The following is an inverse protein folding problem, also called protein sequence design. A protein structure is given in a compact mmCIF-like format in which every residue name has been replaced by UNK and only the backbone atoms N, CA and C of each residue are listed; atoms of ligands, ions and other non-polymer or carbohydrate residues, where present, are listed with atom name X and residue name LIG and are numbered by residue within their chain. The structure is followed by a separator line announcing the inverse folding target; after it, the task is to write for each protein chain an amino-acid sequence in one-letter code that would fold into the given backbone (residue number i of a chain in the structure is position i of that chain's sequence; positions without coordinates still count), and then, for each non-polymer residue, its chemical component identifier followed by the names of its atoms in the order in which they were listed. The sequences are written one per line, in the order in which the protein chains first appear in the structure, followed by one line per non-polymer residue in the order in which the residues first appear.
data_IF_762435092173
#
_entry.id   IF_762435092173
#
_cell.length_a   1.000
_cell.length_b   1.000
_cell.length_c   1.000
_cell.angle_alpha   90.00
_cell.angle_beta   90.00
_cell.angle_gamma   90.00
#
_symmetry.space_group_name_H-M   'P 1'
#
loop_
_entity.id
_entity.type
_entity.pdbx_description
1 polymer ?
#
# COMPACT_ATOMS: atom_id res chain seq x y z
N UNK A 1 0.64 -26.34 4.54
CA UNK A 1 1.72 -25.64 3.90
C UNK A 1 2.96 -26.17 2.95
N UNK A 2 2.70 -27.40 2.45
CA UNK A 2 3.76 -27.31 1.33
C UNK A 2 3.51 -27.21 -0.28
N UNK A 3 2.32 -27.11 -0.24
CA UNK A 3 1.27 -26.34 -1.87
C UNK A 3 2.13 -24.81 -1.48
N UNK A 4 1.64 -24.10 -0.87
CA UNK A 4 1.80 -22.99 -0.60
C UNK A 4 3.15 -22.55 -0.83
N UNK A 5 4.17 -23.08 0.16
CA UNK A 5 5.38 -22.57 -0.58
C UNK A 5 5.86 -22.87 -1.69
N UNK A 6 5.28 -23.79 -2.51
CA UNK A 6 5.46 -24.04 -4.06
C UNK A 6 5.49 -23.10 -4.92
N UNK A 7 3.95 -22.56 -4.63
CA UNK A 7 3.22 -21.54 -5.78
C UNK A 7 4.10 -20.48 -4.95
N UNK A 8 4.53 -20.24 -4.27
CA UNK A 8 4.96 -19.01 -3.73
C UNK A 8 6.49 -18.65 -4.21
N UNK A 9 7.04 -19.73 -4.27
CA UNK A 9 8.47 -20.37 -4.42
C UNK A 9 8.43 -19.96 -6.16
N UNK A 10 7.62 -20.29 -6.93
CA UNK A 10 7.89 -20.48 -8.04
C UNK A 10 6.96 -19.20 -8.96
N UNK A 11 6.28 -18.67 -7.96
CA UNK A 11 5.34 -17.41 -8.90
C UNK A 11 6.59 -16.47 -8.24
N UNK A 12 7.10 -16.11 -7.07
CA UNK A 12 8.44 -15.25 -6.81
C UNK A 12 9.75 -15.42 -8.07
N UNK A 13 10.24 -16.47 -8.63
CA UNK A 13 10.89 -16.88 -9.42
C UNK A 13 10.34 -16.55 -11.02
N UNK A 14 9.19 -16.48 -11.21
CA UNK A 14 8.92 -16.21 -12.13
C UNK A 14 8.94 -14.58 -12.45
N UNK A 15 8.48 -13.95 -11.09
CA UNK A 15 8.10 -12.84 -11.18
C UNK A 15 9.81 -12.11 -11.10
N UNK A 16 10.62 -12.27 -10.62
CA UNK A 16 11.46 -11.77 -10.82
C UNK A 16 12.83 -12.04 -12.19
N UNK A 17 12.62 -12.97 -12.56
CA UNK A 17 13.14 -13.67 -13.93
C UNK A 17 12.37 -12.22 -15.01
N UNK A 18 11.23 -12.31 -14.96
CA UNK A 18 10.51 -11.41 -16.07
C UNK A 18 10.37 -10.01 -15.31
N UNK A 19 10.96 -9.66 -14.21
CA UNK A 19 11.49 -8.26 -14.09
C UNK A 19 12.62 -7.76 -14.20
N UNK A 20 13.67 -9.09 -14.43
CA UNK A 20 15.04 -9.08 -15.05
C UNK A 20 14.81 -8.57 -16.40
N UNK A 21 14.37 -9.29 -17.45
CA UNK A 21 13.79 -9.43 -18.51
C UNK A 21 13.82 -7.73 -18.73
N UNK A 22 12.58 -7.13 -18.41
CA UNK A 22 11.63 -6.04 -18.23
C UNK A 22 12.89 -4.84 -18.19
N UNK A 23 14.03 -5.04 -16.75
CA UNK A 23 15.19 -4.23 -16.50
C UNK A 23 15.95 -4.15 -17.73
N UNK A 24 16.54 -5.54 -17.92
CA UNK A 24 17.20 -5.48 -19.40
C UNK A 24 16.82 -4.96 -20.68
N UNK A 25 15.70 -5.19 -21.05
CA UNK A 25 14.65 -4.11 -22.10
C UNK A 25 14.96 -2.85 -22.16
N UNK A 26 14.74 -2.10 -20.94
CA UNK A 26 15.05 -0.48 -20.48
C UNK A 26 16.04 -0.20 -20.44
N UNK A 27 17.00 -1.04 -20.27
CA UNK A 27 18.65 -1.16 -20.37
C UNK A 27 19.22 -0.79 -21.54
N UNK A 28 19.12 -1.84 -22.86
CA UNK A 28 19.13 -1.71 -23.79
C UNK A 28 18.14 -0.40 -24.20
N UNK A 29 17.06 -0.22 -24.33
CA UNK A 29 16.65 1.21 -25.03
C UNK A 29 17.33 2.38 -24.17
N UNK A 30 17.54 2.37 -23.26
CA UNK A 30 18.47 3.94 -22.58
C UNK A 30 19.75 3.74 -23.55
N UNK A 31 20.50 2.75 -23.58
CA UNK A 31 21.56 2.74 -24.55
C UNK A 31 21.08 2.69 -25.76
N UNK A 32 20.12 2.62 -26.28
CA UNK A 32 19.87 2.97 -28.09
C UNK A 32 19.36 4.41 -28.03
N UNK A 33 18.76 5.04 -27.26
CA UNK A 33 18.09 6.17 -26.93
C UNK A 33 19.51 7.15 -26.58
N UNK A 34 20.51 6.67 -26.40
CA UNK A 34 22.03 7.87 -25.62
C UNK A 34 21.22 8.42 -24.31
N UNK A 35 22.08 9.69 -24.63
CA UNK A 35 21.94 10.59 -23.60
C UNK A 35 20.31 11.38 -24.20
N UNK A 36 19.45 11.36 -25.61
CA UNK A 36 18.95 12.11 -26.12
C UNK A 36 17.29 12.09 -25.12
N UNK A 37 16.98 11.18 -24.54
CA UNK A 37 15.67 11.14 -23.44
C UNK A 37 16.05 11.86 -22.26
N UNK A 38 17.53 11.65 -21.38
CA UNK A 38 18.00 12.18 -20.10
C UNK A 38 18.21 13.65 -20.69
N UNK A 39 18.65 14.16 -21.96
CA UNK A 39 18.84 15.68 -21.90
C UNK A 39 17.23 15.89 -22.25
N UNK A 40 16.06 15.60 -22.83
CA UNK A 40 14.71 16.05 -22.73
C UNK A 40 14.59 16.26 -21.39
N UNK A 41 14.64 15.53 -20.41
CA UNK A 41 14.18 15.23 -19.25
C UNK A 41 14.87 16.43 -18.84
N UNK A 42 15.98 16.57 -18.99
CA UNK A 42 16.95 17.87 -18.12
C UNK A 42 16.89 19.45 -18.81
N UNK A 43 16.26 19.23 -20.27
CA UNK A 43 15.69 20.85 -21.04
C UNK A 43 14.72 20.98 -20.28
N UNK A 44 13.69 19.92 -20.82
CA UNK A 44 11.99 20.17 -20.12
C UNK A 44 11.93 20.48 -18.94
N UNK A 45 13.12 20.10 -17.90
CA UNK A 45 13.35 20.37 -16.76
C UNK A 45 13.29 21.69 -16.16
N UNK A 46 13.42 22.78 -17.05
CA UNK A 46 13.25 24.07 -17.23
C UNK A 46 12.08 24.50 -16.78
N UNK A 47 10.94 23.44 -17.93
CA UNK A 47 9.44 24.03 -18.23
C UNK A 47 8.97 23.40 -16.98
N UNK A 48 9.07 21.73 -16.93
CA UNK A 48 8.71 21.04 -15.71
C UNK A 48 8.44 21.45 -14.50
N UNK A 49 9.56 22.22 -14.11
CA UNK A 49 9.72 23.05 -13.00
C UNK A 49 8.86 24.57 -12.54
N UNK A 50 8.03 24.99 -13.84
CA UNK A 50 7.46 25.86 -13.64
C UNK A 50 5.89 24.97 -13.79
N UNK A 51 6.01 23.95 -13.34
CA UNK A 51 4.57 23.28 -13.63
C UNK A 51 4.28 22.47 -12.08
N UNK A 52 5.73 22.60 -11.40
CA UNK A 52 5.75 21.83 -10.16
C UNK A 52 4.95 22.50 -9.26
N UNK A 53 3.91 22.21 -8.93
CA UNK A 53 2.83 22.44 -8.07
C UNK A 53 2.86 21.63 -6.72
N UNK A 54 2.77 22.25 -5.58
CA UNK A 54 1.93 21.29 -4.54
C UNK A 54 0.91 20.06 -4.86
N UNK A 55 0.07 20.68 -5.82
CA UNK A 55 -0.56 19.48 -6.24
C UNK A 55 0.26 18.18 -7.09
N UNK A 56 0.81 18.27 -8.17
CA UNK A 56 1.81 17.88 -8.26
C UNK A 56 2.53 16.62 -7.49
N UNK A 57 2.70 17.54 -6.85
CA UNK A 57 3.89 16.49 -5.85
C UNK A 57 3.12 15.66 -4.76
N UNK A 58 2.49 16.12 -4.08
CA UNK A 58 1.08 16.03 -3.03
C UNK A 58 0.19 14.27 -4.10
N UNK A 59 0.11 14.15 -5.07
CA UNK A 59 -0.51 13.45 -6.00
C UNK A 59 0.28 12.24 -6.39
N UNK A 60 2.01 12.66 -6.89
CA UNK A 60 3.05 12.13 -7.18
C UNK A 60 3.35 10.93 -5.30
N UNK A 61 3.52 11.83 -4.50
CA UNK A 61 3.78 11.17 -3.49
C UNK A 61 2.83 10.14 -2.56
N UNK A 62 1.35 10.33 -3.00
CA UNK A 62 0.48 9.37 -1.82
C UNK A 62 0.45 8.15 -3.05
N UNK A 63 0.84 8.60 -4.38
CA UNK A 63 0.70 7.09 -5.19
C UNK A 63 2.05 6.99 -5.26
N UNK A 64 3.21 6.82 -5.06
CA UNK A 64 4.39 6.81 -4.08
C UNK A 64 4.56 5.57 -2.97
N UNK A 65 3.54 6.28 -2.22
CA UNK A 65 3.55 5.67 -0.70
C UNK A 65 2.70 4.49 -0.54
N UNK A 66 2.05 4.16 -1.63
CA UNK A 66 1.30 2.92 -1.93
C UNK A 66 2.14 1.76 -2.08
N UNK A 67 3.64 1.77 -2.87
CA UNK A 67 4.87 0.92 -3.10
C UNK A 67 5.65 0.57 -2.48
N UNK A 68 5.31 1.39 -1.16
CA UNK A 68 6.20 1.32 0.35
C UNK A 68 4.91 0.91 1.37
N UNK A 69 4.31 0.24 1.12
CA UNK A 69 2.58 -0.07 1.85
C UNK A 69 3.38 -1.48 2.38
N UNK A 70 2.52 -2.28 3.36
CA UNK A 70 2.91 -3.82 3.42
C UNK A 70 3.58 -4.05 4.43
N UNK A 71 4.88 -3.11 4.99
CA UNK A 71 5.53 -3.39 5.94
C UNK A 71 4.88 -3.53 7.28
N UNK A 72 3.99 -2.78 7.60
CA UNK A 72 2.88 -3.47 8.80
C UNK A 72 2.24 -4.93 9.08
N UNK A 73 2.72 -5.14 7.61
CA UNK A 73 2.41 -7.14 8.24
C UNK A 73 3.61 -7.71 8.41
N UNK A 74 4.51 -7.01 8.41
CA UNK A 74 5.63 -7.98 9.23
C UNK A 74 5.52 -8.09 10.43
N UNK A 75 4.79 -6.88 11.21
CA UNK A 75 4.89 -7.01 12.31
C UNK A 75 3.82 -7.25 12.85
N UNK A 76 2.99 -7.69 12.52
CA UNK A 76 1.63 -8.69 12.79
C UNK A 76 2.27 -10.73 12.74
N UNK A 77 3.43 -10.57 11.80
CA UNK A 77 3.86 -11.70 11.47
C UNK A 77 4.89 -11.77 12.52
N UNK A 78 5.64 -11.30 13.27
CA UNK A 78 6.42 -11.06 14.40
C UNK A 78 6.86 -12.42 15.34
N UNK A 79 5.55 -13.10 14.97
CA UNK A 79 5.24 -14.70 15.86
C UNK A 79 6.03 -15.68 15.45
N UNK A 80 6.24 -15.42 13.75
CA UNK A 80 7.00 -16.71 13.11
C UNK A 80 8.18 -15.95 12.50
N UNK A 81 8.85 -14.91 13.11
CA UNK A 81 10.60 -14.51 13.21
C UNK A 81 10.85 -15.21 14.07
N UNK A 82 12.19 -15.65 13.58
CA UNK A 82 13.61 -15.76 14.78
C UNK A 82 13.74 -14.66 15.26
N UNK A 83 13.47 -14.52 16.72
CA UNK A 83 14.23 -13.62 17.99
C UNK A 83 13.50 -12.03 17.27
N UNK A 84 12.37 -12.44 17.26
CA UNK A 84 11.50 -11.02 16.45
C UNK A 84 12.15 -9.33 17.12
N UNK A 85 12.36 -9.28 18.39
CA UNK A 85 12.94 -7.99 19.28
C UNK A 85 14.07 -7.34 18.27
N UNK A 86 15.19 -8.52 17.77
CA UNK A 86 15.84 -7.98 17.37
C UNK A 86 16.36 -8.25 15.63
N UNK A 87 15.43 -8.67 15.36
CA UNK A 87 15.32 -9.33 13.69
C UNK A 87 14.06 -8.84 12.79
N UNK A 88 13.16 -8.09 13.43
CA UNK A 88 12.17 -7.35 12.80
C UNK A 88 12.28 -6.11 12.55
N UNK A 89 12.84 -5.37 13.50
CA UNK A 89 13.53 -3.77 13.23
C UNK A 89 14.93 -4.07 12.02
N UNK A 90 15.56 -4.80 12.03
CA UNK A 90 16.32 -4.59 11.13
C UNK A 90 16.15 -4.94 9.62
N UNK A 91 15.46 -6.18 10.11
CA UNK A 91 14.26 -6.64 8.83
C UNK A 91 13.76 -5.60 8.04
N UNK A 92 12.82 -4.52 8.86
CA UNK A 92 12.28 -3.79 8.04
C UNK A 92 12.92 -2.33 7.29
N UNK A 93 14.22 -2.27 8.32
CA UNK A 93 15.32 -1.30 7.29
C UNK A 93 15.97 -1.46 6.27
N UNK A 94 16.77 -3.16 6.80
CA UNK A 94 17.22 -3.64 5.67
C UNK A 94 16.48 -3.41 4.00
N UNK A 95 15.09 -4.18 4.19
CA UNK A 95 14.13 -4.10 2.95
C UNK A 95 13.89 -3.11 2.38
N UNK A 96 13.63 -2.11 3.41
CA UNK A 96 13.11 -0.56 3.12
C UNK A 96 14.58 0.04 2.13
N UNK A 97 15.74 0.16 2.74
CA UNK A 97 16.85 0.81 1.79
C UNK A 97 17.11 -0.07 0.75
N UNK A 98 16.64 -1.31 0.56
CA UNK A 98 17.20 -2.03 -0.70
C UNK A 98 15.95 -1.96 -1.46
N UNK A 99 15.03 -1.47 -0.86
CA UNK A 99 13.64 -1.71 -1.99
C UNK A 99 13.64 -0.06 -2.80
N UNK A 100 14.25 0.79 -1.75
CA UNK A 100 14.07 1.98 -2.37
C UNK A 100 14.99 2.57 -3.38
N UNK A 101 16.55 2.01 -2.90
CA UNK A 101 17.96 2.19 -3.62
C UNK A 101 16.42 1.04 -5.35
N UNK A 102 16.60 0.46 -5.07
CA UNK A 102 15.82 -0.76 -6.18
C UNK A 102 14.73 0.24 -7.19
N UNK A 103 13.52 0.85 -6.50
CA UNK A 103 13.16 1.91 -7.19
C UNK A 103 13.50 2.83 -8.10
N UNK A 104 14.84 3.40 -7.23
CA UNK A 104 15.17 4.93 -7.64
C UNK A 104 16.32 4.19 -9.09
N UNK A 105 17.10 3.21 -8.78
CA UNK A 105 17.75 2.71 -10.00
C UNK A 105 16.65 2.49 -11.19
N UNK A 106 15.99 1.57 -10.66
CA UNK A 106 14.97 1.34 -11.85
C UNK A 106 14.03 2.43 -12.63
N UNK A 107 13.78 3.50 -11.96
CA UNK A 107 13.24 4.56 -12.30
C UNK A 107 14.38 5.23 -12.99
N UNK A 108 15.27 5.55 -13.06
CA UNK A 108 16.77 5.94 -13.88
C UNK A 108 16.33 5.73 -15.05
N UNK A 109 16.83 4.36 -15.41
CA UNK A 109 16.76 3.13 -16.36
C UNK A 109 15.69 3.73 -17.41
N UNK A 110 14.25 3.48 -16.61
CA UNK A 110 13.45 3.40 -17.75
C UNK A 110 13.30 5.28 -17.87
N UNK A 111 13.56 6.03 -17.41
CA UNK A 111 13.97 7.73 -17.20
C UNK A 111 14.71 7.89 -18.83
N UNK A 112 15.80 6.96 -18.66
CA UNK A 112 17.21 6.77 -19.69
C UNK A 112 16.56 6.12 -20.89
N UNK A 113 15.32 5.47 -21.01
CA UNK A 113 14.85 4.43 -21.78
C UNK A 113 13.28 4.70 -22.52
N UNK A 114 12.73 5.85 -21.97
CA UNK A 114 11.36 6.35 -22.60
C UNK A 114 11.54 7.76 -22.94
N UNK A 115 10.84 7.83 -24.38
CA UNK A 115 10.83 9.75 -24.74
C UNK A 115 9.73 10.02 -23.76
N UNK A 116 9.96 11.47 -23.09
CA UNK A 116 8.67 11.97 -22.52
C UNK A 116 7.97 12.61 -23.43
N UNK A 117 7.94 12.98 -24.63
CA UNK A 117 7.12 13.39 -25.80
C UNK A 117 6.33 11.98 -26.10
N UNK A 118 6.58 11.15 -26.03
CA UNK A 118 5.63 9.80 -26.34
C UNK A 118 4.94 9.08 -24.77
N UNK A 119 5.20 9.67 -24.44
CA UNK A 119 4.62 9.61 -22.58
C UNK A 119 4.63 8.35 -22.34
N UNK A 120 4.76 8.08 -20.65
CA UNK A 120 4.54 7.05 -19.82
C UNK A 120 3.06 6.36 -20.21
N UNK A 121 2.61 5.02 -20.90
CA UNK A 121 1.80 4.38 -20.78
C UNK A 121 1.67 3.71 -19.26
N UNK A 122 0.56 3.78 -18.95
CA UNK A 122 -0.53 3.67 -17.82
C UNK A 122 0.27 2.35 -17.31
N UNK A 123 0.75 1.26 -18.00
CA UNK A 123 1.22 -0.07 -17.99
C UNK A 123 2.59 0.01 -18.69
N UNK A 124 3.59 0.32 -18.31
CA UNK A 124 5.35 0.49 -18.13
C UNK A 124 5.36 -1.54 -18.43
N UNK A 125 4.67 -2.08 -18.10
CA UNK A 125 4.86 -3.42 -18.20
C UNK A 125 5.27 -4.29 -19.47
N UNK A 126 4.10 -3.78 -20.48
CA UNK A 126 3.31 -4.01 -21.57
C UNK A 126 3.88 -2.98 -22.72
N UNK A 127 4.04 -1.46 -21.91
CA UNK A 127 4.14 -0.03 -22.66
C UNK A 127 5.38 -0.22 -23.57
N UNK A 128 6.41 -0.63 -22.48
CA UNK A 128 7.84 -0.67 -23.32
C UNK A 128 7.48 -1.42 -23.95
N UNK A 129 7.08 -2.58 -24.80
CA UNK A 129 7.14 -3.36 -25.51
C UNK A 129 6.59 -3.10 -26.70
N UNK A 130 5.69 -1.89 -26.86
CA UNK A 130 5.33 -1.34 -27.86
C UNK A 130 6.18 -0.14 -28.29
N UNK A 131 6.95 0.61 -27.57
CA UNK A 131 7.73 1.66 -28.09
C UNK A 131 8.84 1.71 -29.12
N UNK A 132 9.01 2.49 -30.03
CA UNK A 132 9.87 2.55 -30.68
C UNK A 132 11.64 2.69 -29.71
N UNK A 133 12.35 1.55 -30.50
CA UNK A 133 12.63 0.93 -31.64
C UNK A 133 11.95 -0.41 -31.34
N UNK A 134 11.82 -1.07 -30.00
CA UNK A 134 11.21 -2.52 -30.27
C UNK A 134 9.90 -2.70 -30.69
N UNK A 135 9.11 -1.56 -31.01
CA UNK A 135 8.01 -1.91 -31.54
C UNK A 135 8.35 -2.33 -33.30
N UNK A 136 9.36 -1.90 -33.86
CA UNK A 136 9.96 -2.22 -35.40
C UNK A 136 9.96 -3.67 -35.35
N UNK A 137 10.56 -3.98 -34.59
CA UNK A 137 10.45 -5.86 -34.25
C UNK A 137 9.41 -6.51 -34.04
N UNK A 138 8.44 -6.71 -34.80
CA UNK A 138 6.71 -7.16 -34.40
C UNK A 138 7.13 -8.56 -33.45
N UNK A 139 7.90 -9.25 -33.54
CA UNK A 139 8.03 -10.57 -32.75
C UNK A 139 8.29 -10.32 -31.76
N UNK A 140 9.54 -9.43 -31.45
CA UNK A 140 10.13 -9.63 -29.87
C UNK A 140 9.36 -8.67 -29.10
N UNK A 141 8.08 -7.46 -29.76
CA UNK A 141 7.14 -6.39 -29.04
C UNK A 141 5.94 -7.09 -28.63
N UNK A 142 5.57 -8.54 -29.05
CA UNK A 142 4.56 -9.23 -29.03
C UNK A 142 4.83 -10.18 -28.13
N UNK A 143 6.39 -11.11 -27.93
CA UNK A 143 6.90 -11.72 -27.05
C UNK A 143 7.05 -11.07 -25.94
N UNK A 144 7.29 -9.52 -26.02
CA UNK A 144 7.52 -8.90 -24.56
C UNK A 144 6.36 -8.82 -24.28
N UNK A 145 5.30 -8.42 -24.67
CA UNK A 145 4.06 -8.26 -24.40
C UNK A 145 3.27 -9.51 -23.80
N UNK A 146 3.78 -10.88 -24.22
CA UNK A 146 3.58 -12.43 -23.57
C UNK A 146 4.12 -12.71 -22.49
N UNK A 147 5.55 -12.52 -22.37
CA UNK A 147 6.29 -12.45 -21.00
C UNK A 147 5.97 -11.96 -19.78
N UNK A 148 5.27 -10.63 -20.41
CA UNK A 148 4.93 -10.10 -19.23
C UNK A 148 3.15 -10.00 -18.74
N UNK A 149 2.55 -10.72 -19.74
CA UNK A 149 1.08 -11.28 -19.22
C UNK A 149 1.26 -12.20 -18.28
N UNK A 150 1.95 -12.82 -18.63
CA UNK A 150 2.59 -14.64 -17.61
C UNK A 150 2.87 -13.63 -15.94
N UNK A 151 4.26 -12.75 -16.14
CA UNK A 151 4.37 -12.06 -15.31
C UNK A 151 3.55 -11.48 -14.05
N UNK A 152 2.58 -10.93 -14.95
CA UNK A 152 1.41 -9.93 -14.17
C UNK A 152 0.10 -11.35 -13.41
N UNK A 153 0.52 -12.53 -14.05
CA UNK A 153 -0.32 -13.69 -13.62
C UNK A 153 0.69 -14.22 -12.32
N UNK A 154 1.50 -14.67 -12.66
CA UNK A 154 2.75 -14.84 -11.70
C UNK A 154 2.78 -13.83 -10.21
N UNK A 155 2.87 -12.64 -10.47
CA UNK A 155 2.40 -11.51 -9.58
C UNK A 155 1.38 -11.61 -9.05
N UNK A 156 0.23 -11.47 -9.70
CA UNK A 156 -1.30 -11.67 -8.57
C UNK A 156 -1.01 -12.66 -7.75
N UNK A 157 -0.85 -14.21 -8.78
CA UNK A 157 -0.35 -15.00 -7.80
C UNK A 157 0.08 -15.37 -6.38
N UNK A 158 1.34 -14.63 -6.51
CA UNK A 158 2.13 -14.36 -5.55
C UNK A 158 1.63 -13.66 -4.14
N UNK A 159 1.06 -12.68 -4.51
CA UNK A 159 0.74 -11.46 -3.70
C UNK A 159 -0.46 -11.88 -2.97
N UNK A 160 -1.24 -12.53 -3.66
CA UNK A 160 -2.76 -13.19 -3.41
C UNK A 160 -2.24 -14.49 -1.99
N UNK A 161 -1.61 -14.62 -2.64
CA UNK A 161 -1.17 -16.46 -1.44
C UNK A 161 0.12 -15.48 -0.36
N UNK A 162 0.70 -14.82 -0.49
CA UNK A 162 1.37 -14.06 0.46
C UNK A 162 -0.02 -13.05 0.93
N UNK A 163 -0.93 -12.37 0.99
CA UNK A 163 -2.28 -11.94 1.47
C UNK A 163 -3.22 -12.58 2.07
N UNK A 164 -3.04 -13.81 1.84
CA UNK A 164 -3.86 -14.63 2.72
C UNK A 164 -3.55 -15.09 3.79
N UNK A 165 -1.73 -15.74 3.59
CA UNK A 165 -1.17 -15.58 4.81
C UNK A 165 -1.13 -14.70 5.78
N UNK A 166 -0.58 -13.58 5.59
CA UNK A 166 -0.61 -11.99 6.37
C UNK A 166 -1.52 -11.73 6.65
N UNK A 167 -2.56 -11.61 5.97
CA UNK A 167 -4.31 -10.85 6.28
C UNK A 167 -5.29 -11.75 7.26
N UNK A 168 -4.45 -13.03 6.83
CA UNK A 168 -5.25 -14.12 8.23
C UNK A 168 -4.36 -13.87 8.99
N UNK A 169 -2.82 -12.76 9.86
CA UNK A 169 -2.06 -12.52 10.97
C UNK A 169 -2.78 -11.22 11.62
N UNK A 170 -3.04 -10.78 10.42
CA UNK A 170 -3.42 -9.41 11.33
C UNK A 170 -5.11 -9.45 11.16
N UNK A 171 -5.78 -10.38 10.96
CA UNK A 171 -6.81 -10.61 11.46
C UNK A 171 -7.62 -11.15 13.21
N UNK A 172 -6.12 -11.94 13.58
CA UNK A 172 -6.36 -12.94 14.57
C UNK A 172 -6.32 -12.00 15.27
N UNK A 173 -5.62 -10.92 15.54
CA UNK A 173 -5.22 -10.12 16.84
C UNK A 173 -6.28 -9.72 16.92
N UNK A 174 -6.97 -9.20 16.42
CA UNK A 174 -8.37 -8.89 16.24
C UNK A 174 -9.93 -9.80 17.02
N UNK A 175 -9.58 -11.18 16.44
CA UNK A 175 -10.35 -12.35 16.91
C UNK A 175 -9.98 -12.44 18.46
N UNK A 176 -8.77 -12.49 19.05
CA UNK A 176 -8.39 -12.53 20.38
C UNK A 176 -8.66 -10.96 21.43
N UNK A 177 -8.34 -10.24 20.96
CA UNK A 177 -9.20 -9.11 21.58
C UNK A 177 -10.82 -8.94 21.81
N UNK A 178 -11.75 -9.67 20.42
CA UNK A 178 -12.81 -9.62 20.25
C UNK A 178 -13.93 -8.85 19.42
N UNK A 179 -12.87 -7.84 18.75
CA UNK A 179 -13.50 -6.89 17.60
C UNK A 179 -13.94 -8.42 16.59
N UNK A 180 -13.03 -8.90 16.18
CA UNK A 180 -14.41 -10.30 15.19
C UNK A 180 -14.81 -11.94 16.38
N UNK A 181 -15.34 -12.51 15.41
CA UNK A 181 -15.63 -13.60 16.03
C UNK A 181 -14.08 -14.19 16.39
N UNK A 182 -14.18 -15.24 17.69
CA UNK A 182 -12.93 -16.04 17.87
C UNK A 182 -13.01 -17.48 17.63
N UNK A 183 -13.65 -17.61 16.41
CA UNK A 183 -13.09 -18.62 15.92
C UNK A 183 -12.29 -18.37 14.74
N UNK A 184 -12.64 -16.86 14.53
CA UNK A 184 -11.03 -16.42 13.55
C UNK A 184 -9.57 -16.76 14.82
N UNK A 185 -9.58 -16.99 15.75
CA UNK A 185 -8.35 -17.45 16.10
C UNK A 185 -7.54 -18.75 16.31
N UNK A 186 -8.68 -19.44 16.08
CA UNK A 186 -8.18 -20.97 15.92
C UNK A 186 -7.10 -21.51 14.51
N UNK A 187 -6.39 -21.88 15.46
CA UNK A 187 -4.79 -22.16 14.52
C UNK A 187 -4.70 -23.65 13.83
N UNK A 188 -4.55 -23.71 12.52
CA UNK A 188 -4.68 -24.98 12.27
C UNK A 188 -3.29 -25.86 12.48
N UNK A 189 -3.52 -27.40 12.34
CA UNK A 189 -1.82 -28.22 12.27
C UNK A 189 -0.93 -27.70 11.93
N UNK A 190 -0.72 -25.80 11.30
CA UNK A 190 0.65 -25.74 10.32
C UNK A 190 0.59 -24.35 11.14
N UNK A 191 -0.09 -24.32 12.53
CA UNK A 191 -0.03 -23.13 13.14
C UNK A 191 -0.30 -21.84 12.61
N UNK A 192 -1.56 -21.97 11.28
CA UNK A 192 -2.00 -20.35 10.82
C UNK A 192 -3.32 -20.08 10.86
N UNK A 193 -3.58 -18.97 11.24
CA UNK A 193 -5.07 -19.28 11.23
C UNK A 193 -6.07 -19.01 10.18
N UNK A 194 -6.25 -20.06 9.55
CA UNK A 194 -7.00 -20.44 8.23
C UNK A 194 -8.29 -19.31 7.98
N UNK A 195 -9.01 -20.10 9.20
CA UNK A 195 -10.10 -19.18 9.31
C UNK A 195 -9.84 -17.83 8.87
N UNK A 196 -9.36 -17.04 9.77
CA UNK A 196 -8.53 -15.53 9.46
C UNK A 196 -8.52 -15.55 8.15
N UNK A 197 -7.81 -16.06 7.25
CA UNK A 197 -7.32 -15.72 6.29
C UNK A 197 -8.30 -16.12 5.38
N UNK A 198 -9.13 -17.08 5.26
CA UNK A 198 -10.11 -16.58 4.34
C UNK A 198 -11.36 -16.13 4.53
N UNK A 199 -11.54 -15.71 5.85
CA UNK A 199 -11.98 -14.13 5.96
C UNK A 199 -11.86 -13.21 4.91
N UNK A 200 -10.45 -12.88 5.13
CA UNK A 200 -9.78 -12.02 4.54
C UNK A 200 -9.89 -12.09 2.43
N UNK A 201 -9.72 -13.47 2.43
CA UNK A 201 -10.23 -13.79 0.80
C UNK A 201 -11.64 -13.22 0.64
N UNK A 202 -12.45 -13.47 1.53
CA UNK A 202 -13.85 -13.09 0.97
C UNK A 202 -13.55 -11.83 0.77
N UNK A 203 -13.15 -10.93 1.87
CA UNK A 203 -13.28 -9.57 1.90
C UNK A 203 -12.86 -8.89 0.81
N UNK A 204 -11.41 -9.40 0.13
CA UNK A 204 -10.64 -8.96 -0.52
C UNK A 204 -11.54 -9.57 -2.02
N UNK A 205 -12.29 -10.80 -2.10
CA UNK A 205 -13.12 -10.83 -3.48
C UNK A 205 -14.35 -9.72 -3.33
N UNK A 206 -15.32 -9.28 -2.17
CA UNK A 206 -15.94 -8.64 -2.21
C UNK A 206 -15.79 -7.34 -2.63
N UNK A 207 -14.12 -6.79 -2.29
CA UNK A 207 -13.86 -5.15 -2.66
C UNK A 207 -13.17 -5.19 -3.90
N UNK A 208 -12.87 -6.64 -4.12
CA UNK A 208 -12.21 -6.66 -5.98
C UNK A 208 -13.71 -6.62 -6.69
N UNK A 209 -14.60 -7.45 -6.36
CA UNK A 209 -15.88 -7.14 -7.57
C UNK A 209 -16.31 -5.91 -7.46
N UNK A 210 -16.79 -5.09 -6.23
CA UNK A 210 -17.36 -4.34 -5.89
C UNK A 210 -16.69 -2.67 -7.11
N UNK A 211 -15.24 -3.36 -6.34
CA UNK A 211 -14.49 -1.61 -6.79
C UNK A 211 -13.77 -1.87 -8.15
N UNK A 212 -13.40 -3.21 -8.76
CA UNK A 212 -12.64 -3.20 -9.67
C UNK A 212 -13.14 -3.78 -10.98
N UNK A 213 -13.86 -5.15 -10.45
CA UNK A 213 -14.76 -5.80 -11.63
C UNK A 213 -16.25 -5.37 -12.07
N UNK A 214 -17.01 -4.65 -11.39
CA UNK A 214 -18.01 -3.53 -11.58
C UNK A 214 -17.86 -2.57 -12.64
N UNK A 215 -16.77 -2.09 -12.42
CA UNK A 215 -16.45 -0.80 -13.06
C UNK A 215 -15.87 -1.10 -14.61
N UNK A 216 -15.29 -1.65 -14.73
CA UNK A 216 -14.16 -2.63 -15.82
C UNK A 216 -15.64 -3.07 -16.71
N UNK A 217 -16.56 -4.05 -16.40
CA UNK A 217 -17.69 -4.01 -16.91
C UNK A 217 -18.51 -3.29 -17.93
N UNK A 218 -18.81 -2.42 -16.82
CA UNK A 218 -19.61 -1.22 -17.20
C UNK A 218 -18.61 -0.29 -18.46
N UNK A 219 -17.48 -0.43 -17.79
CA UNK A 219 -16.81 0.22 -19.21
C UNK A 219 -16.74 -0.37 -20.26
N UNK A 220 -16.52 -2.14 -20.20
CA UNK A 220 -16.37 -2.67 -21.77
C UNK A 220 -17.83 -2.37 -22.12
N UNK A 221 -18.98 -1.78 -21.80
CA UNK A 221 -20.49 -1.79 -22.79
C UNK A 221 -20.32 -0.35 -23.08
N UNK A 222 -18.92 0.34 -23.14
CA UNK A 222 -19.24 1.60 -23.27
C UNK A 222 -18.62 1.99 -24.87
N UNK A 223 -18.92 3.02 -25.86
CA UNK A 223 -18.26 3.23 -26.85
C UNK A 223 -17.02 2.97 -26.88
N UNK A 224 -16.11 2.79 -28.03
CA UNK A 224 -14.50 2.73 -27.97
C UNK A 224 -14.22 4.29 -28.22
N UNK A 225 -13.09 4.28 -27.50
CA UNK A 225 -13.04 6.01 -27.41
C UNK A 225 -13.08 6.27 -25.59
N UNK A 226 -14.10 6.17 -25.50
CA UNK A 226 -14.55 6.40 -24.26
C UNK A 226 -13.31 6.09 -22.63
N UNK A 227 -12.95 7.19 -22.08
CA UNK A 227 -12.22 6.72 -21.08
C UNK A 227 -12.35 5.99 -20.05
N UNK A 228 -11.94 5.00 -18.89
CA UNK A 228 -12.42 4.74 -17.97
C UNK A 228 -12.47 5.57 -16.91
N UNK A 229 -13.57 5.68 -16.62
CA UNK A 229 -14.68 6.41 -15.52
C UNK A 229 -14.23 6.20 -14.12
N UNK A 230 -13.67 4.68 -14.18
CA UNK A 230 -12.63 4.07 -12.94
C UNK A 230 -11.73 4.10 -13.05
N UNK A 231 -10.26 4.47 -12.10
CA UNK A 231 -8.68 3.95 -13.01
C UNK A 231 -7.86 3.49 -11.25
N UNK A 232 -7.87 2.44 -12.02
CA UNK A 232 -6.96 1.84 -10.59
C UNK A 232 -5.93 2.67 -9.89
N UNK A 233 -5.51 3.91 -10.27
CA UNK A 233 -5.01 5.13 -9.49
C UNK A 233 -5.76 5.59 -8.55
N UNK A 234 -6.34 6.10 -8.74
CA UNK A 234 -7.90 6.62 -7.07
C UNK A 234 -7.99 5.04 -6.49
N UNK A 235 -8.15 4.16 -7.09
CA UNK A 235 -7.63 3.20 -5.79
C UNK A 235 -7.08 3.07 -5.08
N UNK A 236 -5.81 3.10 -5.39
CA UNK A 236 -4.50 3.43 -5.24
C UNK A 236 -4.51 4.55 -4.06
N UNK A 237 -4.78 5.65 -4.86
CA UNK A 237 -4.69 6.84 -3.78
C UNK A 237 -5.65 6.66 -2.51
N UNK A 238 -6.53 6.21 -2.18
CA UNK A 238 -7.35 6.22 -1.41
C UNK A 238 -6.98 5.15 -0.53
N UNK A 239 -6.15 3.83 -0.85
CA UNK A 239 -5.63 3.01 0.02
C UNK A 239 -4.41 3.65 0.76
N UNK A 240 -3.61 4.25 0.22
CA UNK A 240 -2.49 5.30 0.30
C UNK A 240 -3.01 6.10 1.15
N UNK A 241 -4.20 6.76 1.23
CA UNK A 241 -4.79 7.81 2.35
C UNK A 241 -5.08 7.40 3.60
N UNK A 242 -5.91 6.30 3.30
CA UNK A 242 -6.23 5.11 4.81
C UNK A 242 -4.42 4.71 5.73
N UNK A 243 -3.39 4.64 4.48
CA UNK A 243 -2.18 4.03 5.10
C UNK A 243 -1.38 4.92 5.61
N UNK A 244 -1.72 6.00 5.32
CA UNK A 244 -1.21 7.45 5.47
C UNK A 244 -1.50 7.91 7.28
N UNK A 245 -2.87 7.37 6.93
CA UNK A 245 -3.67 7.80 8.13
C UNK A 245 -3.03 6.89 9.42
N UNK A 246 -2.94 5.51 9.21
CA UNK A 246 -2.23 4.66 9.94
C UNK A 246 -1.04 4.71 10.75
N UNK A 247 -0.08 6.19 9.34
CA UNK A 247 1.23 6.17 10.02
C UNK A 247 0.92 7.24 10.92
N UNK A 248 0.44 8.22 10.73
CA UNK A 248 -0.25 9.52 11.38
C UNK A 248 -0.36 8.89 13.00
N UNK A 249 -1.11 7.65 12.88
CA UNK A 249 -1.68 7.46 14.53
C UNK A 249 -0.21 6.65 15.40
N UNK A 250 0.20 6.20 14.06
CA UNK A 250 1.74 5.18 14.97
C UNK A 250 2.72 6.10 15.23
N UNK A 251 3.01 6.95 14.58
CA UNK A 251 3.83 8.07 15.07
C UNK A 251 3.70 8.93 16.26
N UNK A 252 2.33 9.30 16.00
CA UNK A 252 1.54 9.96 17.10
C UNK A 252 1.67 9.35 18.69
N UNK A 253 1.32 8.33 18.56
CA UNK A 253 1.43 6.67 19.75
C UNK A 253 3.14 7.04 19.88
N UNK A 254 3.86 6.43 19.34
CA UNK A 254 5.13 6.76 19.26
C UNK A 254 5.85 8.07 20.24
N UNK A 255 5.52 9.68 19.52
CA UNK A 255 5.88 10.63 20.19
C UNK A 255 5.28 10.70 21.33
N UNK A 256 3.77 9.97 21.25
CA UNK A 256 3.09 10.36 22.93
C UNK A 256 3.40 9.62 23.98
N UNK A 257 4.71 8.28 24.07
CA UNK A 257 5.02 7.15 24.48
C UNK A 257 6.51 8.02 25.13
N UNK A 258 7.07 8.50 24.33
CA UNK A 258 8.57 9.00 24.67
C UNK A 258 8.42 10.20 24.98
N UNK A 259 7.41 11.24 25.39
CA UNK A 259 7.20 12.32 26.23
C UNK A 259 6.67 11.67 27.45
N UNK A 260 5.82 10.64 27.12
CA UNK A 260 5.39 10.19 29.00
C UNK A 260 7.44 9.34 29.51
N UNK A 261 8.07 8.99 28.70
CA UNK A 261 9.68 8.87 28.97
C UNK A 261 9.52 7.25 29.52
N UNK A 262 8.83 7.01 28.49
CA UNK A 262 8.34 5.45 28.84
C UNK A 262 9.45 5.16 27.64
N UNK A 263 9.56 5.47 26.56
CA UNK A 263 10.75 5.32 25.39
C UNK A 263 11.64 6.20 25.44
N UNK A 264 13.06 5.96 25.09
CA UNK A 264 13.99 7.35 24.89
C UNK A 264 14.65 7.22 23.48
N UNK A 265 13.80 8.23 23.06
CA UNK A 265 14.22 9.04 21.67
C UNK A 265 15.99 9.87 21.72
N UNK A 266 16.54 9.25 20.56
CA UNK A 266 17.32 10.12 20.42
C UNK A 266 17.22 11.41 19.61
N UNK A 267 17.98 12.80 19.70
CA UNK A 267 17.44 13.92 18.91
C UNK A 267 17.17 13.69 17.41
N UNK A 268 18.29 13.15 17.19
CA UNK A 268 17.56 13.18 15.36
C UNK A 268 16.76 12.37 15.23
N UNK A 269 15.95 11.26 16.12
CA UNK A 269 14.65 10.66 15.86
C UNK A 269 13.88 11.44 16.05
N UNK A 270 13.54 12.46 17.12
CA UNK A 270 12.78 13.49 18.05
C UNK A 270 12.10 14.24 16.16
N UNK A 271 13.85 14.63 15.80
CA UNK A 271 13.46 15.62 14.94
C UNK A 271 13.06 15.00 13.72
N UNK A 272 13.26 13.59 12.93
CA UNK A 272 12.86 12.85 12.11
C UNK A 272 11.47 12.64 12.06
N UNK A 273 10.62 11.95 13.20
CA UNK A 273 9.40 11.72 13.45
C UNK A 273 8.69 12.71 13.39
N UNK A 274 8.72 13.95 14.29
CA UNK A 274 8.20 15.37 13.92
C UNK A 274 8.18 15.63 12.59
N UNK A 275 9.21 16.03 12.03
CA UNK A 275 9.06 16.20 10.13
C UNK A 275 8.14 15.24 9.73
N UNK A 276 8.75 13.89 9.37
CA UNK A 276 7.49 12.76 9.07
C UNK A 276 5.94 12.80 9.23
N UNK A 277 5.68 13.54 10.74
CA UNK A 277 4.36 13.79 11.06
C UNK A 277 3.74 15.44 10.31
N UNK A 278 4.59 16.10 10.34
CA UNK A 278 4.39 17.21 9.82
C UNK A 278 4.00 16.99 8.18
N UNK A 279 4.62 16.26 7.61
CA UNK A 279 4.44 15.82 5.97
C UNK A 279 3.56 15.06 6.07
N UNK A 280 3.57 14.11 6.38
CA UNK A 280 2.34 13.14 6.36
C UNK A 280 0.81 13.79 6.41
N UNK A 281 0.57 14.60 7.58
CA UNK A 281 -0.53 15.45 7.99
C UNK A 281 -1.02 16.69 6.80
N UNK A 282 -0.11 17.19 6.46
CA UNK A 282 -0.22 18.27 5.39
C UNK A 282 -0.74 17.71 4.25
N UNK A 283 -0.12 16.47 3.77
CA UNK A 283 -0.53 15.32 2.75
C UNK A 283 -1.39 14.62 2.75
N UNK A 284 -2.25 14.66 3.91
CA UNK A 284 -3.49 13.66 4.50
C UNK A 284 -4.16 15.23 4.29
N UNK A 285 -4.25 16.36 4.65
CA UNK A 285 -5.19 17.01 4.46
C UNK A 285 -5.07 17.39 3.36
N UNK A 286 -4.10 17.55 2.29
CA UNK A 286 -4.21 18.25 1.48
C UNK A 286 -5.09 17.42 0.06
N UNK A 287 -4.58 15.94 0.03
CA UNK A 287 -5.34 15.27 -0.45
C UNK A 287 -6.52 15.24 -0.31
N UNK A 288 -7.17 14.88 0.46
CA UNK A 288 -8.91 15.13 0.68
C UNK A 288 -9.22 16.84 0.15
N UNK A 289 -8.61 17.95 0.38
CA UNK A 289 -8.63 18.84 0.08
C UNK A 289 -8.66 19.01 -1.60
N UNK A 290 -7.70 18.25 -2.72
CA UNK A 290 -7.90 17.86 -3.91
C UNK A 290 -8.91 17.99 -4.20
N UNK A 291 -9.48 16.70 -3.45
CA UNK A 291 -10.63 15.90 -3.98
C UNK A 291 -12.16 16.48 -3.97
N UNK A 292 -11.99 17.73 -2.78
CA UNK A 292 -13.12 18.15 -2.52
C UNK A 292 -13.16 19.88 -3.97
N UNK A 293 -12.11 20.13 -3.95
CA UNK A 293 -11.23 21.08 -4.94
C UNK A 293 -12.37 20.44 -6.29
N UNK A 294 -11.87 19.36 -6.79
CA UNK A 294 -12.46 18.63 -8.25
C UNK A 294 -13.91 19.09 -8.07
N UNK A 295 -14.67 18.77 -7.04
CA UNK A 295 -16.14 18.66 -7.01
C UNK A 295 -16.77 20.08 -7.05
N UNK A 296 -15.78 20.97 -6.41
CA UNK A 296 -16.14 22.09 -6.24
C UNK A 296 -16.52 23.01 -7.71
N UNK A 297 -14.68 22.55 -8.30
CA UNK A 297 -14.72 22.91 -9.56
C UNK A 297 -15.19 22.82 -10.76
N UNK A 298 -15.92 21.40 -11.07
CA UNK A 298 -17.06 20.50 -11.40
C UNK A 298 -18.32 21.21 -11.53
N UNK A 299 -18.86 21.50 -9.95
CA UNK A 299 -20.54 22.16 -10.09
C UNK A 299 -20.01 23.61 -10.19
N UNK A 300 -18.94 24.54 -10.48
CA UNK A 300 -18.70 25.78 -11.18
C UNK A 300 -18.29 25.51 -12.64
N UNK A 301 -18.44 24.74 -13.44
CA UNK A 301 -17.92 24.37 -14.73
C UNK A 301 -16.45 25.07 -14.94
N UNK A 302 -15.63 24.63 -14.17
CA UNK A 302 -14.32 25.38 -14.37
C UNK A 302 -13.33 23.96 -14.25
N UNK A 303 -13.31 23.28 -15.42
CA UNK A 303 -11.53 22.59 -15.79
C UNK A 303 -12.19 21.17 -15.93
N UNK A 304 -12.33 20.70 -14.14
CA UNK A 304 -12.71 19.17 -14.62
C UNK A 304 -13.64 18.29 -15.06
N UNK A 305 -13.49 17.04 -16.08
CA UNK A 305 -14.32 16.51 -16.27
C UNK A 305 -15.32 15.52 -15.73
N UNK A 306 -16.01 14.66 -16.21
CA UNK A 306 -17.08 14.24 -15.55
C UNK A 306 -16.22 12.73 -14.92
N UNK A 307 -15.36 12.42 -15.65
CA UNK A 307 -14.00 11.08 -14.87
C UNK A 307 -13.63 11.61 -13.77
N UNK A 308 -13.31 12.77 -13.61
CA UNK A 308 -12.31 13.21 -12.14
C UNK A 308 -13.30 13.24 -11.37
N UNK A 309 -14.23 14.11 -11.17
CA UNK A 309 -15.91 14.10 -10.82
C UNK A 309 -16.05 12.61 -10.18
N UNK A 310 -16.32 12.04 -10.96
CA UNK A 310 -16.73 10.42 -10.29
C UNK A 310 -15.40 9.55 -9.45
N UNK A 311 -14.40 9.81 -10.01
CA UNK A 311 -13.19 9.21 -9.44
C UNK A 311 -12.94 9.94 -8.20
N UNK A 312 -13.36 11.67 -7.83
CA UNK A 312 -13.02 12.03 -6.18
C UNK A 312 -14.23 11.29 -5.51
N UNK A 313 -15.44 11.56 -5.94
CA UNK A 313 -16.83 10.91 -5.41
C UNK A 313 -16.40 9.27 -5.15
N UNK A 314 -15.78 8.46 -5.81
CA UNK A 314 -15.81 6.98 -5.91
C UNK A 314 -14.85 7.05 -4.35
N UNK A 315 -13.93 7.63 -4.24
CA UNK A 315 -12.74 7.69 -3.56
C UNK A 315 -13.26 7.97 -2.05
N UNK A 316 -13.85 9.02 -2.15
CA UNK A 316 -14.50 9.58 -0.56
C UNK A 316 -15.32 8.75 -0.16
N UNK A 317 -16.29 8.33 -1.28
CA UNK A 317 -17.35 7.10 -0.81
C UNK A 317 -16.50 6.05 0.05
N UNK A 318 -15.45 5.05 -0.63
CA UNK A 318 -14.70 4.55 -0.36
C UNK A 318 -13.96 4.20 1.57
N UNK A 319 -13.68 5.44 1.28
CA UNK A 319 -12.86 6.09 2.82
C UNK A 319 -14.37 6.25 3.48
N UNK A 320 -15.08 6.60 3.37
CA UNK A 320 -16.24 7.04 3.98
C UNK A 320 -17.25 5.70 4.78
N UNK A 321 -17.53 4.63 3.79
CA UNK A 321 -18.03 3.52 3.95
C UNK A 321 -16.99 2.79 4.95
N UNK A 322 -15.53 2.27 4.64
CA UNK A 322 -14.66 1.97 5.59
C UNK A 322 -14.99 2.46 6.83
N UNK A 323 -14.45 3.87 6.94
CA UNK A 323 -15.51 4.18 8.58
C UNK A 323 -16.67 4.29 8.88
N UNK A 324 -17.36 4.26 8.24
CA UNK A 324 -18.78 3.65 8.39
C UNK A 324 -19.01 2.42 9.19
N UNK A 325 -18.88 1.44 8.44
CA UNK A 325 -18.66 0.12 8.84
C UNK A 325 -17.49 -0.25 10.39
N UNK A 326 -16.47 0.40 10.23
CA UNK A 326 -15.64 0.53 11.44
C UNK A 326 -16.53 0.93 12.72
N UNK A 327 -17.31 2.39 12.69
CA UNK A 327 -17.34 3.11 13.70
C UNK A 327 -19.42 1.97 14.09
N UNK A 328 -19.90 1.56 13.01
CA UNK A 328 -21.05 0.52 12.97
C UNK A 328 -20.78 -0.53 13.99
N UNK A 329 -19.54 -1.07 13.36
CA UNK A 329 -19.46 -2.36 13.77
C UNK A 329 -18.53 -2.37 15.41
N UNK A 330 -18.13 -1.58 15.59
CA UNK A 330 -17.93 -1.22 16.73
C UNK A 330 -18.88 -1.04 18.26
N UNK A 331 -19.73 -0.22 17.63
CA UNK A 331 -21.39 0.36 18.61
C UNK A 331 -21.75 -1.40 18.39
N UNK A 332 -22.33 -1.98 17.05
CA UNK A 332 -23.84 -2.54 17.07
C UNK A 332 -22.78 -4.77 17.29
N UNK A 333 -21.51 -4.69 17.48
CA UNK A 333 -20.85 -5.86 17.67
C UNK A 333 -20.21 -5.74 18.98
N UNK A 334 -18.55 -5.36 18.99
CA UNK A 334 -17.97 -4.95 19.60
C UNK A 334 -18.02 -4.66 21.22
N UNK A 335 -18.83 -3.47 20.84
CA UNK A 335 -19.36 -3.01 22.74
C UNK A 335 -20.49 -4.37 23.46
N UNK A 336 -21.42 -4.65 22.32
CA UNK A 336 -22.26 -5.65 22.97
C UNK A 336 -21.29 -6.75 23.59
N UNK A 337 -20.74 -6.99 22.86
CA UNK A 337 -19.79 -8.02 23.48
C UNK A 337 -18.21 -8.23 24.62
N UNK A 338 -18.01 -6.47 24.67
CA UNK A 338 -17.03 -6.52 26.08
C UNK A 338 -18.03 -6.13 27.09
N UNK A 339 -19.18 -5.96 26.54
CA UNK A 339 -20.12 -5.57 28.15
C UNK A 339 -20.97 -7.22 28.24
N UNK A 340 -21.06 -7.89 27.37
CA UNK A 340 -21.04 -8.89 28.22
C UNK A 340 -20.20 -9.89 28.42
N UNK A 341 -18.84 -9.30 28.26
CA UNK A 341 -17.52 -10.02 28.84
C UNK A 341 -17.23 -9.78 30.11
N UNK A 342 -17.37 -7.98 30.46
CA UNK A 342 -17.51 -7.78 31.94
C UNK A 342 -18.40 -7.51 32.67
N UNK A 343 -19.02 -8.35 32.21
CA UNK A 343 -20.37 -8.84 33.14
C UNK A 343 -20.03 -10.02 33.86
N UNK A 344 -19.08 -10.72 33.62
CA UNK A 344 -18.81 -12.04 34.31
C UNK A 344 -17.29 -12.19 35.23
N UNK A 345 -17.17 -12.63 36.44
CA UNK A 345 -15.69 -12.59 36.74
C UNK A 345 -14.64 -12.46 36.26
N UNK A 346 -14.85 -13.99 35.57
CA UNK A 346 -14.13 -14.55 34.85
C UNK A 346 -13.81 -13.87 33.03
N UNK A 347 -15.02 -13.10 32.89
CA UNK A 347 -14.74 -12.11 31.34
C UNK A 347 -13.74 -11.06 31.92
N UNK A 348 -14.22 -10.55 33.22
CA UNK A 348 -12.90 -9.56 33.52
C UNK A 348 -11.70 -9.76 33.59
N UNK A 349 -11.28 -10.68 34.05
CA UNK A 349 -10.24 -11.43 33.98
C UNK A 349 -9.26 -11.83 32.77
N UNK A 350 -10.53 -12.19 31.71
CA UNK A 350 -9.35 -12.16 30.84
C UNK A 350 -9.47 -10.74 30.05
N UNK A 351 -10.59 -10.20 30.16
CA UNK A 351 -10.04 -8.46 29.60
C UNK A 351 -8.68 -8.00 30.33
N UNK A 352 -8.81 -8.21 31.35
CA UNK A 352 -7.28 -7.25 32.34
C UNK A 352 -5.89 -8.12 31.64
N UNK A 353 -5.72 -9.60 31.34
CA UNK A 353 -4.93 -9.77 30.39
C UNK A 353 -4.98 -9.65 29.22
N UNK A 354 -5.73 -9.44 28.18
CA UNK A 354 -5.44 -8.76 27.50
C UNK A 354 -5.13 -7.16 27.46
N UNK A 355 -5.47 -6.53 28.15
CA UNK A 355 -5.45 -5.25 28.56
C UNK A 355 -3.74 -5.34 29.04
N UNK A 356 -2.95 -5.90 29.60
CA UNK A 356 -1.69 -6.32 30.05
C UNK A 356 -1.02 -6.42 28.54
N UNK A 357 -1.09 -6.91 27.67
CA UNK A 357 -0.32 -6.65 26.53
C UNK A 357 0.18 -5.71 25.86
N UNK A 358 -0.71 -4.54 26.31
CA UNK A 358 -0.65 -3.05 25.66
C UNK A 358 0.17 -2.16 26.95
N UNK A 359 0.44 -3.10 28.01
CA UNK A 359 1.45 -2.45 28.90
C UNK A 359 2.44 -2.85 28.78
N UNK A 360 3.56 -1.73 28.42
CA UNK A 360 4.73 -1.29 28.02
C UNK A 360 5.30 -2.28 28.98
N UNK A 361 6.37 -3.31 28.68
CA UNK A 361 6.90 -4.10 30.04
C UNK A 361 8.37 -3.86 30.74
N UNK A 362 8.56 -2.70 30.05
CA UNK A 362 9.89 -1.76 31.06
C UNK A 362 9.54 -0.59 31.60
N UNK A 363 8.30 -0.20 32.21
CA UNK A 363 7.75 0.98 32.64
C UNK A 363 7.61 0.60 34.33
N UNK A 364 7.99 0.16 35.12
CA UNK A 364 8.51 -0.28 36.25
C UNK A 364 9.43 1.31 37.04
N UNK A 365 9.87 1.99 36.30
CA UNK A 365 10.26 3.19 36.35
C UNK A 365 10.24 4.29 35.38
N UNK A 366 10.00 5.43 35.11
CA UNK A 366 10.13 6.79 34.54
C UNK A 366 11.37 6.74 34.42
N UNK A 367 11.90 6.86 32.77
CA UNK A 367 13.36 7.00 32.65
C UNK A 367 14.09 8.41 33.35
N UNK A 368 14.08 8.15 34.56
CA UNK A 368 14.56 9.07 35.24
C UNK A 368 16.04 9.30 35.22
N UNK A 369 17.06 10.12 34.82
CA UNK A 369 18.43 10.32 34.96
C UNK A 369 18.53 9.90 36.52
N UNK A 370 18.87 9.34 37.04
CA UNK A 370 19.52 8.80 38.55
C UNK A 370 20.85 10.00 38.60
N UNK A 371 20.59 11.68 38.64
CA UNK A 371 21.55 12.55 39.45
C UNK A 371 22.43 12.46 40.18
#
# INVERSE_FOLDING_TARGET
MKWFKKIANYSSAVKWATSCVLILAGIVMAFMNGSSNYQMWNHDYNESIKGLSFNAFSKAFVSCFFFFSVFESFATAGKNIKDPEKNLSKGIMIVMLVSSVFYIVVMAIFFAAVNPKQGFSQNMTTGLWNMAPINQVKWLSILGIAIMFISQIALRANTSVQNALYGGTMLQPMAVEGFISEKYNELNKDNIPAKASLLNTYVILIVTVVWLIIPDIIYGFQPQGTKLIFNIGQLTEASSAIIISLYIISVLALLKIAIQKYIKLHIWEWISFSFALILLVVLFFYHYYSLFDVIVRYAKHAGPGLEDLIGAIVELLFVIISLAFAIIWYFTYYKKKLNQRLSTLEGRKLQDTLDDEFVLINTQKPFIKQK
#
